data_IF_244514434018
#
_entry.id   IF_244514434018
#
_cell.length_a   1.000
_cell.length_b   1.000
_cell.length_c   1.000
_cell.angle_alpha   90.00
_cell.angle_beta   90.00
_cell.angle_gamma   90.00
#
_symmetry.space_group_name_H-M   'P 1'
#
loop_
_entity.id
_entity.type
_entity.pdbx_description
1 polymer ?
#
# COMPACT_ATOMS: atom_id res chain seq x y z
N UNK A 1 18.65 0.93 42.56
CA UNK A 1 19.68 0.69 41.97
C UNK A 1 20.02 0.60 40.97
N UNK A 2 20.27 1.45 39.95
CA UNK A 2 20.16 1.55 38.56
C UNK A 2 21.14 0.86 37.91
N UNK A 3 21.15 -0.50 37.20
CA UNK A 3 22.42 -0.73 36.02
C UNK A 3 22.18 -0.29 35.04
N UNK A 4 23.37 0.39 34.81
CA UNK A 4 23.38 1.28 33.47
C UNK A 4 24.19 -0.27 32.27
N UNK A 5 23.64 -0.06 31.47
CA UNK A 5 24.11 -1.12 30.48
C UNK A 5 25.25 -0.69 29.88
N UNK A 6 26.66 -1.37 29.92
CA UNK A 6 27.35 -1.68 29.60
C UNK A 6 28.12 -2.05 28.05
N UNK A 7 28.22 -0.91 27.46
CA UNK A 7 28.71 -0.62 25.67
C UNK A 7 29.95 -1.51 25.56
N UNK A 8 30.14 -2.36 24.58
CA UNK A 8 31.36 -2.65 24.23
C UNK A 8 32.16 -1.46 23.80
N UNK A 9 33.86 -1.45 24.23
CA UNK A 9 34.07 -0.05 23.44
C UNK A 9 34.52 0.10 22.48
N UNK A 10 34.53 0.97 21.83
CA UNK A 10 34.50 1.50 20.17
C UNK A 10 36.02 1.13 20.18
N UNK A 11 35.94 0.26 19.33
CA UNK A 11 37.31 -0.05 18.33
C UNK A 11 37.48 0.87 17.13
N UNK A 12 38.87 1.23 17.41
CA UNK A 12 39.12 2.07 16.03
C UNK A 12 38.60 1.58 14.58
N UNK A 13 38.28 2.37 13.60
CA UNK A 13 38.35 1.31 12.66
C UNK A 13 40.02 1.37 11.81
N UNK A 14 40.13 0.08 11.43
CA UNK A 14 41.16 0.07 10.86
C UNK A 14 41.94 0.67 10.03
N UNK A 15 42.99 0.92 9.69
CA UNK A 15 43.44 2.15 8.52
C UNK A 15 43.27 1.72 7.24
N UNK A 16 43.82 0.34 7.08
CA UNK A 16 43.40 -0.07 5.59
C UNK A 16 41.47 0.18 5.53
N UNK A 17 40.45 -0.20 5.89
CA UNK A 17 39.16 0.15 5.79
C UNK A 17 39.01 0.93 5.33
N UNK A 18 39.82 2.90 6.43
CA UNK A 18 39.91 3.73 5.99
C UNK A 18 40.48 4.46 4.72
N UNK A 19 41.58 3.49 4.32
CA UNK A 19 42.06 4.22 3.15
C UNK A 19 41.17 3.47 1.87
N UNK A 20 40.57 2.17 2.19
CA UNK A 20 39.43 2.14 0.99
C UNK A 20 38.55 2.59 0.91
N UNK A 21 37.45 2.99 1.78
CA UNK A 21 36.79 3.87 1.53
C UNK A 21 36.80 5.64 1.02
N UNK A 22 38.35 6.15 1.21
CA UNK A 22 39.07 7.34 0.83
C UNK A 22 38.92 6.83 -0.71
N UNK A 23 39.23 6.01 -1.19
CA UNK A 23 39.71 5.49 -2.35
C UNK A 23 38.59 5.41 -3.33
N UNK A 24 37.64 4.70 -3.07
CA UNK A 24 36.29 4.47 -3.42
C UNK A 24 35.26 5.63 -3.59
N UNK A 25 35.26 6.68 -2.60
CA UNK A 25 34.82 8.05 -2.60
C UNK A 25 35.48 9.30 -3.51
N UNK A 26 36.78 8.96 -3.98
CA UNK A 26 38.13 9.77 -5.01
C UNK A 26 37.09 8.86 -6.16
N UNK A 27 37.06 7.64 -6.48
CA UNK A 27 36.87 7.11 -7.77
C UNK A 27 35.47 7.58 -8.38
N UNK A 28 34.68 7.91 -7.54
CA UNK A 28 33.33 8.24 -7.39
C UNK A 28 33.03 9.48 -8.19
N UNK A 29 33.77 10.76 -7.37
CA UNK A 29 34.38 11.94 -7.97
C UNK A 29 35.47 12.24 -9.34
N UNK A 30 35.55 11.14 -9.82
CA UNK A 30 36.93 11.63 -10.67
C UNK A 30 36.25 10.79 -11.76
N UNK A 31 34.93 10.40 -12.15
CA UNK A 31 34.46 9.59 -13.30
C UNK A 31 34.17 11.01 -14.17
N UNK A 32 34.70 11.15 -15.74
CA UNK A 32 34.25 12.82 -16.73
C UNK A 32 33.13 11.87 -16.82
N UNK A 33 32.14 12.45 -17.11
CA UNK A 33 30.80 12.45 -18.56
C UNK A 33 31.07 12.41 -19.61
N UNK A 34 31.18 11.43 -20.19
CA UNK A 34 31.14 10.98 -21.60
C UNK A 34 30.29 11.67 -22.43
N UNK A 35 30.34 13.09 -23.45
CA UNK A 35 29.77 13.73 -24.11
C UNK A 35 29.74 12.58 -25.07
N UNK A 36 28.07 12.47 -25.12
CA UNK A 36 27.24 12.11 -26.64
C UNK A 36 27.02 13.72 -27.59
N UNK A 37 27.80 13.36 -28.37
CA UNK A 37 27.44 14.87 -29.44
C UNK A 37 26.36 13.85 -30.55
N UNK A 38 25.13 14.11 -30.75
CA UNK A 38 24.34 14.20 -31.85
C UNK A 38 23.64 15.50 -32.36
N UNK A 39 23.45 15.41 -33.43
CA UNK A 39 23.44 17.34 -33.74
C UNK A 39 22.27 17.53 -34.35
N UNK A 40 22.09 18.93 -34.02
CA UNK A 40 20.84 19.53 -34.30
C UNK A 40 20.19 19.83 -35.90
N UNK A 41 18.94 20.01 -35.93
CA UNK A 41 18.26 20.52 -36.56
C UNK A 41 17.47 21.98 -36.37
N UNK A 42 17.52 23.05 -36.79
CA UNK A 42 16.89 23.92 -36.57
C UNK A 42 15.30 24.05 -37.66
N UNK A 43 14.62 24.98 -37.36
CA UNK A 43 14.24 26.22 -36.52
C UNK A 43 12.65 26.58 -36.96
N UNK A 44 12.18 27.17 -36.07
CA UNK A 44 11.08 28.00 -36.40
C UNK A 44 10.77 28.97 -35.44
N UNK A 45 11.50 30.05 -35.14
CA UNK A 45 11.26 31.09 -33.56
C UNK A 45 10.53 32.29 -34.40
N UNK A 46 9.54 32.96 -33.24
CA UNK A 46 9.30 34.07 -33.14
C UNK A 46 9.15 34.71 -31.84
N UNK A 47 10.05 34.83 -30.92
CA UNK A 47 10.00 36.51 -30.67
C UNK A 47 8.90 36.85 -29.07
N UNK A 48 8.92 37.04 -28.06
CA UNK A 48 9.78 37.99 -27.04
C UNK A 48 8.67 39.01 -27.02
N UNK A 49 8.26 39.09 -25.67
CA UNK A 49 8.74 39.64 -24.14
C UNK A 49 7.77 40.13 -22.73
N UNK A 50 8.96 39.68 -22.07
CA UNK A 50 8.42 40.05 -20.53
C UNK A 50 7.94 38.83 -19.76
N UNK A 51 8.86 38.48 -18.51
CA UNK A 51 9.27 38.95 -17.41
C UNK A 51 9.87 38.47 -16.76
N UNK A 52 11.38 38.81 -16.65
CA UNK A 52 12.44 38.22 -15.67
C UNK A 52 12.14 39.15 -14.36
N UNK A 53 12.04 38.62 -13.75
CA UNK A 53 12.78 39.09 -12.16
C UNK A 53 12.34 37.84 -11.10
N UNK A 54 13.26 36.25 -11.52
CA UNK A 54 13.29 35.68 -10.26
C UNK A 54 14.48 34.84 -9.90
N UNK A 55 15.33 35.38 -10.35
CA UNK A 55 16.74 34.70 -10.56
C UNK A 55 17.73 35.55 -9.87
N UNK A 56 17.76 36.08 -8.71
CA UNK A 56 19.07 36.97 -7.85
C UNK A 56 18.35 37.24 -6.73
N UNK A 57 17.62 36.25 -5.67
CA UNK A 57 17.08 36.60 -4.58
C UNK A 57 17.93 35.10 -3.50
N UNK A 58 18.24 34.33 -3.91
CA UNK A 58 18.38 33.04 -3.29
C UNK A 58 19.83 32.91 -2.78
N UNK A 59 21.06 34.29 -3.35
CA UNK A 59 22.40 33.85 -2.56
C UNK A 59 22.38 34.44 -1.24
N UNK A 60 21.53 35.31 -0.50
CA UNK A 60 21.92 35.99 -0.06
C UNK A 60 21.10 35.82 1.61
N UNK A 61 20.63 34.76 1.66
CA UNK A 61 19.60 34.53 3.49
C UNK A 61 20.05 32.88 3.42
N UNK A 62 21.34 32.57 3.48
CA UNK A 62 21.85 31.11 4.41
C UNK A 62 22.58 32.05 5.18
N UNK A 63 22.79 32.61 6.82
CA UNK A 63 23.40 32.65 7.42
C UNK A 63 22.10 32.27 8.79
N UNK A 64 22.83 31.48 9.96
CA UNK A 64 21.98 31.68 11.00
C UNK A 64 20.86 31.13 11.05
N UNK A 65 20.96 29.71 11.56
CA UNK A 65 19.49 28.90 12.20
C UNK A 65 20.17 27.58 12.60
N UNK A 66 20.27 27.21 13.88
CA UNK A 66 20.55 25.78 14.13
C UNK A 66 19.64 24.72 13.67
N UNK A 67 20.22 23.51 13.17
CA UNK A 67 19.74 22.72 12.42
C UNK A 67 18.53 22.15 13.01
N UNK A 68 17.51 22.15 13.09
CA UNK A 68 15.96 21.88 13.69
C UNK A 68 15.89 20.41 12.70
N UNK A 69 15.25 19.47 13.24
CA UNK A 69 15.11 18.14 12.40
C UNK A 69 14.50 17.77 11.09
N UNK A 70 15.70 17.22 9.99
CA UNK A 70 15.24 17.29 8.66
C UNK A 70 14.06 16.87 8.30
N UNK A 71 13.30 17.62 7.71
CA UNK A 71 12.19 16.72 6.62
C UNK A 71 12.59 15.28 6.13
N UNK A 72 12.15 14.38 6.75
CA UNK A 72 12.18 13.13 6.03
C UNK A 72 12.86 13.29 4.20
N UNK A 73 14.11 12.43 4.34
CA UNK A 73 14.06 12.16 2.89
C UNK A 73 13.14 11.29 1.96
N UNK A 74 12.16 11.69 1.79
CA UNK A 74 11.15 10.74 0.54
C UNK A 74 10.71 12.31 -0.15
N UNK A 75 11.19 12.32 -1.57
CA UNK A 75 10.06 14.03 -2.21
C UNK A 75 9.45 12.69 -2.93
N UNK A 76 8.48 13.13 -3.73
CA UNK A 76 7.16 13.11 -4.53
C UNK A 76 7.78 12.96 -5.85
N UNK A 77 8.00 11.85 -6.31
CA UNK A 77 8.88 11.45 -7.55
C UNK A 77 7.94 11.47 -8.70
N UNK A 78 7.87 11.37 -10.03
CA UNK A 78 7.40 11.32 -11.33
C UNK A 78 8.06 9.80 -11.89
N UNK A 79 7.32 8.52 -11.45
CA UNK A 79 7.23 7.86 -13.04
C UNK A 79 6.55 7.97 -14.38
N UNK A 80 7.60 8.79 -15.41
CA UNK A 80 6.72 9.22 -16.47
C UNK A 80 5.90 7.96 -17.42
N UNK A 81 6.98 6.51 -17.34
CA UNK A 81 5.82 5.96 -18.21
C UNK A 81 4.70 5.17 -17.44
N UNK A 82 4.64 5.18 -16.30
CA UNK A 82 3.81 4.62 -15.05
C UNK A 82 2.37 5.89 -15.26
N UNK A 83 3.18 7.64 -15.32
CA UNK A 83 2.19 8.44 -15.33
C UNK A 83 1.66 8.42 -17.09
N UNK A 84 1.69 8.28 -17.59
CA UNK A 84 1.58 8.21 -19.25
C UNK A 84 0.45 7.26 -19.69
N UNK A 85 1.06 6.15 -19.09
CA UNK A 85 0.04 4.55 -19.67
C UNK A 85 -0.98 4.69 -18.52
N UNK A 86 -0.97 5.04 -17.51
CA UNK A 86 -2.23 4.98 -16.82
C UNK A 86 -2.87 6.81 -16.89
N UNK A 87 -2.71 7.38 -17.23
CA UNK A 87 -3.33 8.71 -17.88
C UNK A 87 -4.08 8.48 -18.98
N UNK A 88 -3.70 7.66 -19.77
CA UNK A 88 -4.16 6.82 -21.08
C UNK A 88 -5.13 6.02 -20.85
N UNK A 89 -5.03 5.37 -20.13
CA UNK A 89 -5.88 4.43 -19.46
C UNK A 89 -6.91 4.90 -18.68
N UNK A 90 -6.78 5.50 -17.78
CA UNK A 90 -7.89 6.56 -17.43
C UNK A 90 -8.50 8.15 -18.42
N UNK A 91 -8.11 8.23 -19.20
CA UNK A 91 -8.70 8.86 -20.65
C UNK A 91 -9.31 8.16 -21.17
N UNK A 92 -9.19 6.47 -21.98
CA UNK A 92 -9.90 5.56 -22.33
C UNK A 92 -10.90 5.14 -21.63
N UNK A 93 -11.21 5.22 -20.44
CA UNK A 93 -12.11 4.66 -19.43
C UNK A 93 -13.35 5.83 -19.52
N UNK A 94 -12.95 7.70 -19.33
CA UNK A 94 -13.57 7.97 -19.65
C UNK A 94 -14.49 8.12 -20.96
N UNK A 95 -13.17 7.97 -22.40
CA UNK A 95 -14.19 8.11 -23.13
C UNK A 95 -15.29 7.67 -23.41
N UNK A 96 -14.94 6.08 -23.01
CA UNK A 96 -15.56 4.75 -23.30
C UNK A 96 -17.27 4.77 -22.19
N UNK A 97 -17.14 5.81 -20.91
CA UNK A 97 -17.90 6.19 -20.49
C UNK A 97 -19.12 7.52 -20.46
N UNK A 98 -18.54 7.62 -22.22
CA UNK A 98 -19.17 9.21 -22.62
C UNK A 98 -19.19 10.53 -21.54
N UNK A 99 -18.22 10.56 -20.89
CA UNK A 99 -17.70 11.74 -20.42
C UNK A 99 -16.72 12.37 -20.52
N UNK A 100 -16.13 12.43 -21.78
CA UNK A 100 -14.70 13.18 -22.17
C UNK A 100 -15.40 14.77 -22.63
N UNK A 101 -16.50 15.44 -22.64
CA UNK A 101 -16.69 16.75 -22.23
C UNK A 101 -16.87 17.29 -20.79
N UNK A 102 -16.82 17.08 -19.91
CA UNK A 102 -16.47 16.62 -18.04
C UNK A 102 -14.87 17.50 -18.23
N UNK A 103 -14.34 16.99 -19.15
CA UNK A 103 -12.46 17.24 -18.12
C UNK A 103 -12.02 17.46 -19.65
N UNK A 104 -11.17 18.92 -19.32
CA UNK A 104 -9.93 19.01 -20.41
C UNK A 104 -9.70 18.06 -21.44
N UNK A 105 -9.28 18.03 -22.84
CA UNK A 105 -8.57 17.37 -23.40
C UNK A 105 -7.25 16.73 -22.95
N UNK A 106 -6.84 15.17 -23.25
CA UNK A 106 -5.85 14.73 -22.68
C UNK A 106 -4.25 15.28 -22.72
N UNK A 107 -4.22 16.09 -24.01
CA UNK A 107 -3.54 17.12 -24.11
C UNK A 107 -2.45 18.26 -23.26
N UNK A 108 -4.15 18.27 -22.76
CA UNK A 108 -3.85 19.02 -21.65
C UNK A 108 -3.60 18.86 -19.81
N UNK A 109 -3.59 17.25 -19.81
CA UNK A 109 -3.13 16.62 -18.48
C UNK A 109 -1.99 16.81 -18.63
N UNK A 110 -1.53 17.44 -17.64
CA UNK A 110 -0.37 17.26 -16.81
C UNK A 110 0.08 16.78 -15.36
N UNK A 111 0.94 15.51 -15.51
CA UNK A 111 1.26 14.59 -14.68
C UNK A 111 2.77 15.64 -13.50
N UNK A 112 1.90 15.32 -12.35
CA UNK A 112 2.74 15.77 -11.23
C UNK A 112 3.73 14.74 -10.86
N UNK A 113 2.90 13.84 -10.27
CA UNK A 113 4.03 12.61 -9.32
C UNK A 113 2.98 11.83 -9.17
N UNK A 114 3.59 10.43 -8.87
CA UNK A 114 2.91 9.24 -8.87
C UNK A 114 3.60 8.21 -7.25
N UNK A 115 2.49 8.08 -7.05
CA UNK A 115 2.16 6.61 -6.29
C UNK A 115 2.05 5.31 -6.64
N UNK A 116 2.54 4.17 -5.95
CA UNK A 116 2.16 2.69 -6.09
C UNK A 116 2.40 2.24 -4.85
N UNK A 117 1.44 1.66 -4.27
CA UNK A 117 1.49 1.14 -2.86
C UNK A 117 0.44 0.31 -3.42
N UNK A 118 1.06 -1.41 -2.99
CA UNK A 118 0.73 -2.81 -3.63
C UNK A 118 0.51 -2.71 -4.47
N UNK A 119 -0.65 -3.09 -5.25
CA UNK A 119 -1.56 -3.28 -6.65
C UNK A 119 -1.98 -2.20 -7.06
N UNK A 120 -2.25 -0.82 -6.12
CA UNK A 120 -2.78 0.49 -6.56
C UNK A 120 -1.76 1.60 -7.05
N UNK A 121 -1.76 1.73 -8.56
CA UNK A 121 -1.17 3.16 -8.94
C UNK A 121 -1.61 4.28 -8.65
N UNK A 122 -1.50 5.45 -8.32
CA UNK A 122 -2.14 6.82 -8.56
C UNK A 122 -1.27 7.64 -9.22
N UNK A 123 -1.97 8.67 -9.98
CA UNK A 123 -0.75 9.78 -10.59
C UNK A 123 -1.75 11.13 -10.29
N UNK A 124 -1.19 11.70 -9.29
CA UNK A 124 -1.39 13.17 -9.12
C UNK A 124 -1.37 13.79 -10.39
N UNK A 125 -2.41 14.65 -11.04
CA UNK A 125 -1.77 15.20 -12.73
C UNK A 125 -3.10 16.72 -11.92
N UNK A 126 -2.80 17.47 -13.05
CA UNK A 126 -3.66 18.64 -13.74
C UNK A 126 -4.50 18.44 -14.99
N UNK A 127 -5.54 19.08 -14.81
CA UNK A 127 -6.41 18.76 -16.14
C UNK A 127 -6.63 20.68 -16.50
N UNK A 128 -6.18 21.37 -17.19
CA UNK A 128 -6.56 22.36 -17.46
C UNK A 128 -5.82 23.68 -15.86
N UNK A 129 -5.18 23.08 -15.63
CA UNK A 129 -4.65 23.44 -14.23
C UNK A 129 -5.44 23.52 -13.14
N UNK A 130 -6.70 22.43 -13.22
CA UNK A 130 -7.35 22.16 -11.99
C UNK A 130 -6.60 20.33 -11.71
N UNK A 131 -6.78 20.26 -10.11
CA UNK A 131 -5.79 19.28 -9.48
C UNK A 131 -6.97 17.86 -9.92
N UNK A 132 -6.43 16.71 -10.61
CA UNK A 132 -6.92 15.37 -10.76
C UNK A 132 -6.08 14.21 -10.32
N UNK A 133 -6.93 12.99 -10.05
CA UNK A 133 -6.45 12.26 -9.79
C UNK A 133 -6.73 10.98 -10.64
N UNK A 134 -6.23 9.76 -10.82
CA UNK A 134 -6.11 9.24 -11.80
C UNK A 134 -5.58 7.99 -10.98
N UNK A 135 -6.64 6.75 -10.23
CA UNK A 135 -5.93 5.83 -9.77
C UNK A 135 -6.54 4.35 -10.85
N UNK A 136 -5.77 3.21 -11.00
CA UNK A 136 -5.49 2.34 -11.34
C UNK A 136 -5.33 1.13 -10.58
N UNK A 137 -6.02 0.08 -11.04
CA UNK A 137 -5.65 -1.00 -10.37
C UNK A 137 -5.66 -2.69 -11.81
N UNK A 138 -5.51 -3.53 -11.04
CA UNK A 138 -5.62 -4.93 -12.34
C UNK A 138 -6.62 -4.42 -13.49
N UNK A 139 -8.05 -4.25 -12.78
CA UNK A 139 -9.09 -4.04 -13.72
C UNK A 139 -9.84 -3.09 -13.31
N UNK A 140 -9.57 -2.09 -12.35
CA UNK A 140 -10.35 -0.74 -12.51
C UNK A 140 -9.44 0.91 -12.82
N UNK A 141 -9.93 1.65 -13.04
CA UNK A 141 -9.98 2.72 -13.51
C UNK A 141 -10.66 3.63 -12.18
N UNK A 142 -10.41 4.59 -11.29
CA UNK A 142 -10.92 5.58 -10.77
C UNK A 142 -10.52 7.26 -10.93
N UNK A 143 -10.95 8.13 -11.62
CA UNK A 143 -11.11 9.60 -11.61
C UNK A 143 -11.70 10.06 -11.11
N UNK A 144 -10.71 11.30 -9.98
CA UNK A 144 -11.80 12.55 -9.35
C UNK A 144 -12.13 13.04 -10.59
N UNK A 145 -12.83 13.83 -10.39
CA UNK A 145 -14.01 14.99 -10.85
C UNK A 145 -12.91 16.26 -10.79
N UNK A 146 -11.98 17.14 -11.85
CA UNK A 146 -11.39 18.26 -10.99
C UNK A 146 -12.32 19.35 -11.15
N UNK A 147 -13.71 19.36 -11.35
CA UNK A 147 -14.65 20.14 -11.61
C UNK A 147 -15.49 20.44 -9.97
N UNK A 148 -15.42 19.35 -9.51
CA UNK A 148 -15.73 19.40 -7.80
C UNK A 148 -14.81 20.18 -7.02
N UNK A 149 -15.46 20.78 -6.22
CA UNK A 149 -15.15 21.49 -4.64
C UNK A 149 -14.37 20.44 -3.84
N UNK A 150 -13.35 20.80 -3.69
CA UNK A 150 -12.80 20.16 -2.63
C UNK A 150 -13.73 19.79 -1.28
N UNK A 151 -13.72 18.81 -0.86
CA UNK A 151 -14.54 18.51 1.05
C UNK A 151 -13.53 19.32 1.96
N UNK A 152 -13.75 20.12 1.97
CA UNK A 152 -12.40 20.95 2.98
C UNK A 152 -12.51 20.92 4.74
N UNK A 153 -11.57 20.60 4.94
CA UNK A 153 -11.51 20.39 6.68
C UNK A 153 -12.10 21.74 6.99
N UNK A 154 -12.77 22.00 7.78
CA UNK A 154 -13.32 23.40 8.94
C UNK A 154 -11.88 24.26 8.98
N UNK A 155 -12.37 25.68 8.41
CA UNK A 155 -11.24 26.27 8.98
C UNK A 155 -10.15 26.70 8.52
N UNK A 156 -9.84 25.53 7.23
CA UNK A 156 -8.96 25.26 6.32
C UNK A 156 -9.47 25.59 4.77
N UNK A 157 -7.64 25.15 4.28
CA UNK A 157 -7.93 24.97 2.51
C UNK A 157 -7.40 23.64 2.34
N UNK A 158 -7.33 22.81 3.50
CA UNK A 158 -7.14 21.45 3.15
C UNK A 158 -8.29 20.29 2.76
N UNK A 159 -8.79 19.80 2.08
CA UNK A 159 -9.59 19.01 1.26
C UNK A 159 -9.39 17.64 0.75
N UNK A 160 -10.37 17.17 0.43
CA UNK A 160 -10.08 15.87 -0.72
C UNK A 160 -11.07 16.04 -1.69
N UNK A 161 -10.47 15.08 -2.63
CA UNK A 161 -10.89 15.20 -4.18
C UNK A 161 -11.28 13.79 -4.46
N UNK A 162 -10.71 12.79 -4.01
CA UNK A 162 -10.56 11.55 -3.89
C UNK A 162 -10.58 10.99 -2.63
N UNK A 163 -11.86 9.89 -2.30
CA UNK A 163 -11.37 8.51 -1.68
C UNK A 163 -12.18 7.41 -2.44
N UNK A 164 -11.42 6.39 -2.74
CA UNK A 164 -11.49 5.58 -3.97
C UNK A 164 -11.52 3.88 -3.20
N UNK A 165 -12.15 2.70 -4.06
CA UNK A 165 -12.64 1.69 -3.21
C UNK A 165 -11.54 0.84 -2.54
N UNK A 166 -10.48 1.57 -2.95
CA UNK A 166 -9.10 0.97 -1.99
C UNK A 166 -8.77 1.68 -1.28
N UNK A 167 -9.31 2.18 -0.50
CA UNK A 167 -9.00 3.02 0.59
C UNK A 167 -7.15 4.37 0.05
N UNK A 168 -7.13 4.97 -1.14
CA UNK A 168 -6.31 5.75 -1.55
C UNK A 168 -7.44 6.92 -1.21
N UNK A 169 -6.67 8.12 -0.87
CA UNK A 169 -7.28 9.26 -0.65
C UNK A 169 -6.20 10.11 -1.50
N UNK A 170 -7.28 11.51 -2.40
CA UNK A 170 -6.24 12.36 -3.09
C UNK A 170 -6.93 13.82 -2.68
N UNK A 171 -6.05 14.59 -2.13
CA UNK A 171 -6.62 15.65 -1.91
C UNK A 171 -5.36 16.72 -1.97
N UNK A 172 -5.97 18.19 -1.27
CA UNK A 172 -5.08 19.46 -1.67
C UNK A 172 -4.57 19.83 -0.11
N UNK A 173 -3.59 20.18 0.07
CA UNK A 173 -2.98 20.65 1.31
C UNK A 173 -3.20 21.91 1.41
N UNK A 174 -3.95 22.40 3.11
CA UNK A 174 -3.67 24.32 2.95
C UNK A 174 -2.32 25.16 1.94
N UNK A 175 -1.91 25.80 1.47
CA UNK A 175 -1.05 26.22 1.04
C UNK A 175 0.28 26.57 2.62
N UNK A 176 -0.86 27.31 3.47
CA UNK A 176 -0.66 28.01 4.79
C UNK A 176 0.37 26.97 5.59
N UNK A 177 0.26 25.59 5.06
CA UNK A 177 0.94 24.32 6.35
C UNK A 177 1.84 24.10 5.83
N UNK A 178 3.06 24.34 6.11
CA UNK A 178 4.63 23.78 6.40
C UNK A 178 4.71 22.31 5.91
N UNK A 179 3.49 21.60 6.47
CA UNK A 179 3.45 20.27 6.56
C UNK A 179 2.31 19.80 7.40
N UNK A 180 1.55 18.47 7.49
CA UNK A 180 0.92 18.17 7.95
C UNK A 180 0.86 16.62 8.02
N UNK A 181 -0.14 15.86 9.04
CA UNK A 181 -0.80 14.69 9.25
C UNK A 181 -1.73 14.26 8.76
N UNK A 182 -2.01 12.91 8.73
CA UNK A 182 -3.24 12.55 8.49
C UNK A 182 -3.62 11.66 9.68
N UNK A 183 -4.85 11.11 10.52
CA UNK A 183 -5.14 10.49 11.10
C UNK A 183 -6.13 10.02 10.26
N UNK A 184 -6.68 8.41 10.65
CA UNK A 184 -7.36 7.92 10.12
C UNK A 184 -8.10 6.83 10.96
N UNK A 185 -9.06 6.61 11.11
CA UNK A 185 -9.64 5.53 12.11
C UNK A 185 -10.75 4.75 11.60
N UNK A 186 -10.85 3.45 11.55
CA UNK A 186 -11.88 2.57 10.97
C UNK A 186 -11.92 1.42 11.91
N UNK A 187 -13.29 1.33 12.85
CA UNK A 187 -13.60 0.31 13.56
C UNK A 187 -12.41 0.30 14.46
N UNK A 188 -11.74 -0.98 14.94
CA UNK A 188 -10.84 -1.12 15.98
C UNK A 188 -9.10 -0.93 15.19
N UNK A 189 -9.27 -0.16 14.46
CA UNK A 189 -7.69 0.35 13.42
C UNK A 189 -7.57 1.49 13.26
N UNK A 190 -6.23 1.79 13.42
CA UNK A 190 -6.03 3.30 13.25
C UNK A 190 -4.97 3.53 12.73
N UNK A 191 -4.43 4.63 12.31
CA UNK A 191 -2.96 4.72 12.00
C UNK A 191 -2.80 6.62 11.39
N UNK A 192 -1.59 6.94 11.29
CA UNK A 192 -1.80 8.05 10.56
C UNK A 192 -0.58 8.32 9.44
N UNK A 193 -0.59 9.20 8.84
CA UNK A 193 0.46 9.25 7.79
C UNK A 193 1.02 10.62 7.61
N UNK A 194 2.16 11.25 7.54
CA UNK A 194 2.96 12.56 7.45
C UNK A 194 2.04 12.76 5.63
N UNK A 195 1.62 13.40 5.53
CA UNK A 195 1.02 14.00 4.20
C UNK A 195 2.31 14.82 3.43
N UNK A 196 3.03 14.17 2.32
CA UNK A 196 3.66 15.03 1.38
C UNK A 196 3.35 15.74 0.18
N UNK A 197 3.14 16.84 -0.19
CA UNK A 197 2.21 18.11 -0.65
C UNK A 197 3.29 18.20 -1.93
N UNK A 198 2.63 18.47 -3.31
CA UNK A 198 3.35 19.24 -4.65
C UNK A 198 3.39 20.48 -4.01
N UNK A 199 4.50 20.88 -3.86
CA UNK A 199 5.00 22.35 -3.42
C UNK A 199 4.00 23.15 -4.62
N UNK A 200 4.06 22.81 -5.68
CA UNK A 200 3.56 23.32 -6.81
C UNK A 200 2.00 23.89 -6.97
N UNK A 201 0.87 22.24 -6.64
CA UNK A 201 -0.14 22.52 -6.31
C UNK A 201 -1.16 22.29 -5.43
N UNK A 202 0.23 21.80 -4.07
CA UNK A 202 -0.62 21.32 -2.94
C UNK A 202 -1.10 20.16 -2.60
N UNK A 203 -1.28 19.22 -3.68
CA UNK A 203 -2.21 17.91 -4.53
C UNK A 203 -1.38 16.77 -3.40
N UNK A 204 -1.30 16.05 -2.52
CA UNK A 204 -1.13 15.04 -2.26
C UNK A 204 -1.81 13.29 -2.39
N UNK A 205 -1.38 12.35 -1.94
CA UNK A 205 -1.79 10.90 -1.83
C UNK A 205 -1.44 10.78 -0.75
N UNK A 206 -2.31 9.93 -0.43
CA UNK A 206 -1.89 8.64 0.87
C UNK A 206 -3.40 7.58 0.98
N UNK A 207 -3.15 6.39 1.34
CA UNK A 207 -3.36 5.23 1.49
C UNK A 207 -4.03 4.58 3.05
N UNK A 208 -5.31 5.03 3.26
CA UNK A 208 -6.08 4.05 4.49
C UNK A 208 -6.30 3.07 4.88
N UNK A 209 -6.11 2.16 3.72
CA UNK A 209 -6.35 0.82 3.37
C UNK A 209 -7.51 0.59 4.15
N UNK A 210 -8.56 0.85 4.06
CA UNK A 210 -10.08 1.20 4.58
C UNK A 210 -10.87 1.11 4.22
N UNK A 211 -12.23 0.94 4.18
CA UNK A 211 -13.07 1.09 3.11
C UNK A 211 -13.83 2.33 3.68
N UNK A 212 -13.53 3.10 2.59
CA UNK A 212 -14.35 4.60 2.33
C UNK A 212 -15.48 5.04 3.78
N UNK A 213 -16.36 4.02 3.42
CA UNK A 213 -17.65 4.13 4.21
C UNK A 213 -17.79 3.77 6.17
N UNK A 214 -16.44 2.79 6.11
CA UNK A 214 -15.73 2.64 7.35
C UNK A 214 -15.12 3.48 7.93
N UNK A 215 -14.44 4.45 7.52
CA UNK A 215 -12.88 5.40 7.91
C UNK A 215 -13.13 6.38 8.11
N UNK A 216 -12.92 7.34 9.17
CA UNK A 216 -12.82 8.89 9.55
C UNK A 216 -11.76 9.09 9.42
N UNK A 217 -11.80 10.27 8.70
CA UNK A 217 -10.39 10.51 7.94
C UNK A 217 -10.03 12.25 9.34
N UNK A 218 -9.00 12.73 9.26
CA UNK A 218 -8.74 13.89 10.29
C UNK A 218 -7.37 14.40 9.73
N UNK A 219 -6.71 15.74 9.74
CA UNK A 219 -5.97 16.04 9.36
C UNK A 219 -5.68 16.93 10.79
N UNK A 220 -4.04 17.06 10.94
CA UNK A 220 -3.73 17.92 12.23
C UNK A 220 -2.54 18.76 11.39
N UNK A 221 -2.52 19.72 11.68
CA UNK A 221 -1.28 20.96 11.28
C UNK A 221 0.20 20.54 12.04
N UNK A 222 1.18 21.21 11.97
CA UNK A 222 2.42 21.26 12.64
C UNK A 222 1.83 21.44 14.62
N UNK A 223 3.09 20.65 15.36
CA UNK A 223 2.16 20.80 16.28
C UNK A 223 1.94 22.01 17.40
N UNK A 224 0.76 21.55 17.86
CA UNK A 224 -0.09 22.68 18.75
C UNK A 224 -1.31 22.90 17.69
N UNK A 225 -1.32 22.30 16.81
CA UNK A 225 -2.88 22.44 15.87
C UNK A 225 -3.70 21.71 16.22
N UNK A 226 -5.39 22.09 16.27
CA UNK A 226 -6.16 21.14 16.24
C UNK A 226 -6.35 20.58 15.49
N UNK A 227 -6.42 18.83 15.81
CA UNK A 227 -7.02 17.64 15.00
C UNK A 227 -8.11 18.47 14.64
N UNK A 228 -8.78 18.03 13.09
CA UNK A 228 -9.92 18.49 12.40
C UNK A 228 -10.45 17.35 11.36
N UNK A 229 -11.31 16.88 11.63
CA UNK A 229 -12.17 16.12 10.79
C UNK A 229 -12.26 16.62 9.09
N UNK A 230 -11.81 15.42 8.16
CA UNK A 230 -12.04 16.09 7.08
C UNK A 230 -13.41 15.52 6.06
N UNK A 231 -14.35 15.68 6.01
CA UNK A 231 -15.55 15.68 4.94
C UNK A 231 -15.04 14.65 4.31
N UNK A 232 -16.57 13.76 3.79
CA UNK A 232 -16.40 12.84 2.85
C UNK A 232 -15.87 13.46 1.47
N UNK A 233 -15.31 12.86 0.73
CA UNK A 233 -14.70 13.41 -0.65
C UNK A 233 -15.64 13.24 -1.51
N UNK A 234 -15.93 14.41 -2.44
CA UNK A 234 -16.67 14.24 -3.12
C UNK A 234 -16.56 13.07 -4.14
N UNK A 235 -17.81 12.16 -4.68
CA UNK A 235 -17.67 11.30 -6.08
C UNK A 235 -16.71 11.72 -6.87
N UNK A 236 -16.34 10.06 -7.51
CA UNK A 236 -15.21 10.25 -8.41
C UNK A 236 -16.11 10.61 -9.62
N UNK A 237 -15.43 11.55 -10.30
CA UNK A 237 -16.34 11.58 -11.98
C UNK A 237 -16.53 9.98 -12.61
N UNK A 238 -15.30 9.46 -12.32
CA UNK A 238 -15.57 7.73 -12.89
C UNK A 238 -14.70 6.99 -11.81
N UNK A 239 -15.45 5.30 -11.75
CA UNK A 239 -14.86 4.49 -10.98
C UNK A 239 -15.44 3.35 -11.85
N UNK A 240 -14.87 2.59 -12.54
CA UNK A 240 -15.28 1.15 -13.35
C UNK A 240 -14.27 0.84 -13.61
N UNK A 241 -14.48 -1.01 -13.94
CA UNK A 241 -13.84 -1.79 -14.68
C UNK A 241 -13.70 -2.01 -16.11
N UNK A 242 -12.48 -1.58 -16.33
CA UNK A 242 -12.15 -1.04 -17.82
C UNK A 242 -10.97 -2.76 -18.37
N UNK A 243 -11.19 -3.68 -16.92
CA UNK A 243 -10.02 -4.96 -17.81
C UNK A 243 -10.74 -5.68 -16.86
N UNK A 244 -12.06 -6.16 -17.32
CA UNK A 244 -12.61 -7.29 -16.62
C UNK A 244 -11.82 -9.00 -16.82
N UNK A 245 -11.78 -9.50 -15.82
CA UNK A 245 -11.52 -10.62 -15.54
C UNK A 245 -12.62 -11.64 -15.35
N UNK A 246 -12.35 -12.93 -15.29
CA UNK A 246 -13.10 -14.33 -14.80
C UNK A 246 -13.62 -13.71 -13.62
N UNK A 247 -14.95 -14.23 -13.14
CA UNK A 247 -15.62 -13.96 -12.05
C UNK A 247 -14.96 -15.13 -11.40
N UNK A 248 -14.32 -15.05 -9.87
CA UNK A 248 -13.89 -16.26 -8.94
C UNK A 248 -15.21 -17.10 -8.86
N UNK A 249 -15.09 -18.29 -8.32
CA UNK A 249 -15.82 -18.76 -7.60
C UNK A 249 -16.69 -17.89 -6.36
N UNK A 250 -17.83 -18.00 -5.94
CA UNK A 250 -18.36 -17.39 -4.77
C UNK A 250 -19.39 -18.73 -4.33
N UNK A 251 -19.54 -19.79 -4.45
CA UNK A 251 -20.70 -20.73 -4.89
C UNK A 251 -19.89 -22.28 -3.80
N UNK A 252 -18.42 -22.09 -3.48
CA UNK A 252 -18.23 -23.25 -2.94
C UNK A 252 -18.20 -22.53 -1.79
N UNK A 253 -18.07 -23.35 -0.74
CA UNK A 253 -17.63 -23.08 1.02
C UNK A 253 -16.71 -22.11 0.90
N UNK A 254 -15.34 -22.42 0.48
CA UNK A 254 -14.45 -21.53 0.63
C UNK A 254 -14.92 -19.98 -0.12
N UNK A 255 -15.18 -19.87 -1.34
CA UNK A 255 -16.02 -19.28 -2.29
C UNK A 255 -17.01 -18.26 -1.66
N UNK A 256 -17.83 -18.40 -1.01
CA UNK A 256 -18.71 -17.82 0.12
C UNK A 256 -18.30 -16.93 1.23
N UNK A 257 -17.61 -18.07 1.89
CA UNK A 257 -16.63 -17.41 3.00
C UNK A 257 -15.66 -16.20 2.22
N UNK A 258 -14.85 -16.35 1.14
CA UNK A 258 -13.81 -15.36 1.22
C UNK A 258 -14.86 -13.72 0.89
N UNK A 259 -16.17 -14.14 0.14
CA UNK A 259 -17.28 -12.97 -0.39
C UNK A 259 -17.68 -12.30 0.89
N UNK A 260 -18.15 -13.29 1.84
CA UNK A 260 -18.49 -12.84 2.73
C UNK A 260 -17.60 -11.77 3.80
N UNK A 261 -15.89 -12.56 3.78
CA UNK A 261 -15.40 -11.76 4.51
C UNK A 261 -14.64 -10.28 3.71
N UNK A 262 -14.25 -10.44 2.59
CA UNK A 262 -14.04 -9.04 1.51
C UNK A 262 -15.01 -8.36 1.50
N UNK A 263 -16.30 -8.89 1.20
CA UNK A 263 -17.52 -7.37 1.77
C UNK A 263 -17.83 -6.65 3.32
N UNK A 264 -17.65 -7.72 4.31
CA UNK A 264 -17.66 -7.55 5.57
C UNK A 264 -16.24 -6.62 6.36
N UNK A 265 -14.81 -6.75 5.64
CA UNK A 265 -14.16 -6.41 5.90
C UNK A 265 -13.93 -4.80 6.28
N UNK A 266 -13.12 -4.59 7.05
CA UNK A 266 -12.82 -3.26 7.48
C UNK A 266 -11.57 -2.50 6.33
N UNK A 267 -10.94 -3.69 6.27
CA UNK A 267 -9.88 -3.48 5.00
C UNK A 267 -10.12 -3.41 3.62
N UNK A 268 -9.65 -2.47 3.05
CA UNK A 268 -9.37 -2.18 1.53
C UNK A 268 -8.88 -3.13 0.82
N UNK A 269 -9.82 -4.13 -0.80
CA UNK A 269 -9.13 -4.75 -0.98
C UNK A 269 -9.03 -4.49 -2.72
N UNK A 270 -7.93 -4.23 -3.07
CA UNK A 270 -8.42 -4.00 -4.77
C UNK A 270 -8.37 -5.02 -5.59
N UNK A 271 -9.38 -5.24 -6.25
CA UNK A 271 -9.85 -6.04 -7.53
C UNK A 271 -10.36 -7.13 -6.66
N UNK A 272 -11.15 -7.25 -5.60
CA UNK A 272 -11.68 -8.03 -4.58
C UNK A 272 -12.12 -9.50 -5.10
N UNK A 273 -13.15 -8.66 -6.07
CA UNK A 273 -13.81 -9.80 -7.43
C UNK A 273 -12.96 -10.90 -8.44
N UNK A 274 -12.14 -10.54 -8.33
CA UNK A 274 -11.07 -10.87 -8.92
C UNK A 274 -10.55 -12.47 -8.19
N UNK A 275 -10.81 -12.20 -7.07
CA UNK A 275 -9.70 -13.10 -5.86
C UNK A 275 -10.21 -14.61 -5.84
N UNK A 276 -10.00 -15.65 -6.40
CA UNK A 276 -10.22 -17.15 -6.68
C UNK A 276 -9.95 -17.42 -4.92
N UNK A 277 -11.40 -18.41 -4.11
CA UNK A 277 -10.65 -18.85 -2.95
C UNK A 277 -9.66 -20.31 -3.09
N UNK A 278 -8.66 -19.79 -2.50
CA UNK A 278 -7.66 -20.91 -1.76
C UNK A 278 -8.16 -21.63 -0.59
N UNK A 279 -7.37 -22.10 0.52
CA UNK A 279 -7.25 -23.07 1.15
C UNK A 279 -8.59 -22.01 2.14
N UNK A 280 -9.28 -23.22 2.94
CA UNK A 280 -10.01 -22.97 3.98
C UNK A 280 -10.13 -23.66 5.18
N UNK A 281 -9.73 -22.52 6.45
CA UNK A 281 -9.89 -23.07 8.07
C UNK A 281 -10.83 -22.84 8.65
N UNK A 282 -11.81 -23.47 8.58
CA UNK A 282 -13.13 -22.97 9.44
C UNK A 282 -13.17 -24.49 10.67
N UNK A 283 -12.95 -23.86 11.92
CA UNK A 283 -13.31 -24.25 13.16
C UNK A 283 -13.54 -23.88 14.32
N UNK A 284 -14.11 -24.27 15.44
CA UNK A 284 -14.85 -23.05 16.65
C UNK A 284 -14.92 -21.93 16.53
N UNK A 285 -15.78 -21.77 15.21
CA UNK A 285 -16.39 -20.25 14.96
C UNK A 285 -15.19 -19.37 14.14
N UNK A 286 -13.86 -19.93 14.41
CA UNK A 286 -12.68 -18.87 13.30
C UNK A 286 -12.33 -19.80 12.12
N UNK A 287 -13.29 -18.76 10.99
CA UNK A 287 -12.56 -18.86 9.70
C UNK A 287 -11.58 -18.17 9.26
N UNK A 288 -10.48 -18.63 8.22
CA UNK A 288 -9.61 -18.08 7.61
C UNK A 288 -9.79 -18.85 6.36
N UNK A 289 -9.84 -17.85 5.30
CA UNK A 289 -10.14 -18.31 3.99
C UNK A 289 -9.05 -17.86 3.54
N UNK A 290 -8.12 -18.29 2.23
CA UNK A 290 -6.99 -17.29 1.41
C UNK A 290 -7.42 -17.34 0.15
N UNK A 291 -7.04 -16.30 -0.09
CA UNK A 291 -7.25 -15.82 -1.88
C UNK A 291 -6.67 -15.71 -2.52
N UNK A 292 -6.04 -15.85 -3.97
CA UNK A 292 -5.34 -15.81 -4.80
C UNK A 292 -6.01 -14.48 -5.74
N UNK A 293 -4.91 -13.70 -6.49
CA UNK A 293 -5.41 -12.95 -8.04
C UNK A 293 -3.82 -12.97 -8.55
N UNK A 294 -3.32 -13.75 -9.86
CA UNK A 294 -1.95 -13.96 -9.92
C UNK A 294 -1.26 -14.75 -9.32
N UNK A 295 -0.14 -13.34 -8.58
CA UNK A 295 0.73 -13.54 -8.20
C UNK A 295 0.63 -13.02 -6.89
N UNK A 296 -1.05 -12.11 -6.77
CA UNK A 296 -1.43 -11.83 -5.41
C UNK A 296 -1.78 -12.75 -4.77
N UNK A 297 -1.58 -12.73 -3.26
CA UNK A 297 -2.31 -13.41 -1.81
C UNK A 297 -3.01 -12.84 -1.04
N UNK A 298 -4.13 -12.87 -0.42
CA UNK A 298 -4.55 -12.49 0.65
C UNK A 298 -4.77 -13.53 1.64
N UNK A 299 -5.10 -13.59 3.36
CA UNK A 299 -5.67 -14.45 3.88
C UNK A 299 -7.15 -13.05 4.58
N UNK A 300 -7.94 -13.72 4.72
CA UNK A 300 -8.96 -13.24 4.97
C UNK A 300 -9.78 -14.30 6.31
N UNK A 301 -9.92 -13.19 7.76
CA UNK A 301 -9.96 -13.93 8.74
C UNK A 301 -11.57 -13.37 8.98
N UNK A 302 -12.85 -14.70 9.89
CA UNK A 302 -14.06 -14.03 10.53
C UNK A 302 -14.17 -14.52 11.41
N UNK A 303 -13.58 -13.71 12.63
CA UNK A 303 -13.93 -14.37 14.11
C UNK A 303 -14.81 -13.94 14.85
N UNK A 304 -15.72 -14.50 15.95
CA UNK A 304 -16.26 -13.99 16.90
C UNK A 304 -16.07 -13.05 17.16
N UNK A 305 -16.83 -11.97 17.44
CA UNK A 305 -16.61 -10.37 18.32
C UNK A 305 -16.72 -10.29 19.77
N UNK A 306 -15.91 -10.71 20.83
CA UNK A 306 -15.94 -10.15 22.40
C UNK A 306 -16.45 -9.45 22.48
N UNK A 307 -16.10 -8.11 21.83
CA UNK A 307 -16.46 -6.64 22.64
C UNK A 307 -18.51 -6.08 21.55
N UNK A 308 -18.53 -7.30 20.87
CA UNK A 308 -19.67 -6.77 20.35
C UNK A 308 -20.49 -8.50 20.32
N UNK A 309 -20.92 -8.66 21.29
CA UNK A 309 -22.13 -10.65 21.07
C UNK A 309 -23.06 -10.81 20.03
N UNK A 310 -22.33 -11.74 19.33
CA UNK A 310 -23.46 -12.29 18.51
C UNK A 310 -23.27 -11.01 16.47
N UNK A 311 -22.13 -10.48 16.91
CA UNK A 311 -21.28 -9.90 15.98
C UNK A 311 -20.01 -10.65 15.54
N UNK A 312 -19.61 -10.92 14.17
CA UNK A 312 -18.02 -11.04 13.85
C UNK A 312 -17.27 -9.85 13.43
N UNK A 313 -15.99 -10.13 13.86
CA UNK A 313 -15.14 -9.00 13.51
C UNK A 313 -14.61 -9.90 11.80
N UNK A 314 -14.21 -9.19 10.87
CA UNK A 314 -13.49 -9.71 9.54
C UNK A 314 -12.24 -8.62 9.36
N UNK A 315 -11.07 -9.55 8.76
CA UNK A 315 -9.82 -8.47 8.70
C UNK A 315 -9.11 -9.21 7.71
N UNK A 316 -8.37 -8.96 6.57
CA UNK A 316 -7.96 -8.77 5.36
C UNK A 316 -6.62 -8.43 5.71
N UNK A 317 -5.40 -9.50 5.49
CA UNK A 317 -4.00 -10.12 5.93
C UNK A 317 -3.54 -9.92 4.18
N UNK A 318 -3.41 -8.66 3.59
CA UNK A 318 -2.15 -8.71 2.47
C UNK A 318 -1.01 -9.22 1.89
N UNK A 319 -0.63 -9.73 1.37
CA UNK A 319 0.89 -9.86 1.67
C UNK A 319 1.34 -8.83 0.78
N UNK A 320 2.39 -7.83 1.65
CA UNK A 320 2.29 -6.65 1.14
C UNK A 320 3.97 -6.29 1.14
N UNK A 321 4.46 -7.04 -0.23
CA UNK A 321 6.04 -7.12 -0.62
C UNK A 321 5.84 -6.56 -2.30
N UNK A 322 6.76 -5.36 -2.24
CA UNK A 322 6.80 -4.82 -3.04
C UNK A 322 7.41 -5.50 -4.96
N UNK A 323 7.79 -6.45 -4.57
CA UNK A 323 8.01 -7.18 -5.85
C UNK A 323 6.96 -8.10 -5.68
N UNK A 324 6.52 -8.90 -7.13
CA UNK A 324 6.10 -10.34 -7.03
C UNK A 324 7.35 -11.67 -6.55
N UNK A 325 6.28 -12.27 -5.59
CA UNK A 325 6.70 -13.41 -5.23
C UNK A 325 7.39 -14.78 -6.23
N UNK A 326 8.62 -14.88 -6.38
CA UNK A 326 8.73 -16.14 -7.17
C UNK A 326 9.19 -17.49 -6.44
N UNK A 327 8.61 -17.62 -4.86
CA UNK A 327 9.10 -18.74 -4.15
C UNK A 327 7.39 -18.42 -3.57
N UNK A 328 7.46 -19.89 -2.81
CA UNK A 328 6.27 -19.79 -1.32
C UNK A 328 7.00 -19.63 -0.49
N UNK A 329 5.85 -18.78 0.42
CA UNK A 329 5.72 -17.83 1.70
C UNK A 329 4.62 -17.82 2.31
N UNK A 330 4.71 -17.15 3.70
CA UNK A 330 3.49 -17.12 4.67
C UNK A 330 3.03 -15.79 4.61
N UNK A 331 1.88 -15.55 4.82
CA UNK A 331 0.87 -14.49 5.31
C UNK A 331 1.17 -14.17 6.54
N UNK A 332 1.41 -13.36 7.60
CA UNK A 332 1.57 -13.02 8.57
C UNK A 332 0.23 -12.49 8.97
N UNK A 333 -0.29 -13.34 9.78
CA UNK A 333 -1.33 -12.77 10.77
C UNK A 333 -1.77 -12.26 12.28
N UNK A 334 -2.60 -11.66 12.80
CA UNK A 334 -2.56 -11.76 14.03
C UNK A 334 -3.48 -12.95 14.91
N UNK A 335 -2.71 -13.43 15.98
CA UNK A 335 -3.78 -14.42 17.04
C UNK A 335 -4.87 -14.25 17.10
N UNK A 336 -5.78 -14.91 16.42
CA UNK A 336 -7.18 -14.90 16.52
C UNK A 336 -8.02 -15.31 17.94
N UNK A 337 -9.19 -14.32 18.31
CA UNK A 337 -9.87 -14.47 19.31
C UNK A 337 -8.95 -14.00 20.84
N UNK A 338 -7.59 -13.28 20.68
CA UNK A 338 -6.97 -13.47 21.61
C UNK A 338 -7.27 -12.10 22.84
N UNK A 339 -6.62 -11.39 23.79
CA UNK A 339 -7.18 -10.53 24.43
C UNK A 339 -6.96 -9.30 24.10
N UNK A 340 -5.82 -9.20 22.74
CA UNK A 340 -6.15 -8.01 21.19
C UNK A 340 -7.25 -8.24 21.00
N UNK A 341 -8.52 -9.03 20.43
CA UNK A 341 -9.37 -8.84 19.93
C UNK A 341 -10.74 -8.99 21.52
N UNK A 342 -10.13 -8.51 22.46
CA UNK A 342 -11.15 -8.70 23.82
C UNK A 342 -11.51 -9.85 24.30
N UNK A 343 -11.01 -11.14 23.53
CA UNK A 343 -10.99 -12.34 24.15
C UNK A 343 -10.35 -12.69 25.22
N UNK A 344 -10.65 -13.71 25.50
CA UNK A 344 -10.01 -14.26 27.18
C UNK A 344 -8.37 -15.07 26.79
N UNK A 345 -7.05 -14.78 27.58
CA UNK A 345 -6.28 -15.26 27.79
C UNK A 345 -6.09 -17.07 27.56
N UNK A 346 -5.46 -17.15 26.66
CA UNK A 346 -4.62 -18.73 26.28
C UNK A 346 -6.07 -19.53 25.44
N UNK A 347 -6.94 -18.50 25.08
CA UNK A 347 -8.45 -19.01 23.90
C UNK A 347 -7.42 -18.64 22.59
N UNK A 348 -6.49 -17.85 22.67
CA UNK A 348 -6.15 -17.60 20.85
C UNK A 348 -5.92 -18.45 20.34
N UNK A 349 -5.91 -18.45 18.60
CA UNK A 349 -5.60 -19.41 17.96
C UNK A 349 -4.96 -18.65 16.90
N UNK A 350 -3.44 -19.28 16.87
CA UNK A 350 -2.73 -18.10 15.25
C UNK A 350 -3.05 -19.04 14.54
N UNK A 351 -3.43 -18.53 12.93
CA UNK A 351 -3.35 -19.15 11.98
C UNK A 351 -2.11 -18.99 11.22
N UNK A 352 -1.51 -19.78 10.47
CA UNK A 352 -0.10 -19.98 10.08
C UNK A 352 -0.37 -20.77 8.58
N UNK A 353 -0.67 -19.43 7.91
CA UNK A 353 -0.79 -19.95 6.15
C UNK A 353 0.41 -19.70 5.11
N UNK A 354 0.34 -20.31 4.23
CA UNK A 354 1.48 -20.60 2.93
C UNK A 354 1.22 -20.38 1.53
N UNK A 355 1.53 -19.34 1.17
CA UNK A 355 0.80 -19.32 -0.57
C UNK A 355 1.97 -19.83 -1.59
N UNK A 356 1.55 -19.70 -2.73
CA UNK A 356 2.56 -20.10 -3.71
C UNK A 356 2.86 -21.53 -4.21
N UNK A 357 2.77 -22.15 -3.03
CA UNK A 357 3.01 -23.82 -2.85
C UNK A 357 3.17 -24.30 -4.63
N UNK A 358 4.43 -25.31 -5.25
CA UNK A 358 4.30 -26.03 -6.53
C UNK A 358 2.66 -26.00 -7.12
N UNK A 359 2.01 -25.98 -8.31
CA UNK A 359 0.96 -26.50 -8.75
C UNK A 359 0.34 -27.66 -8.98
N UNK A 360 1.33 -28.45 -8.58
CA UNK A 360 1.15 -30.08 -8.41
C UNK A 360 0.73 -30.36 -7.23
N UNK A 361 1.36 -29.66 -5.71
CA UNK A 361 1.02 -29.74 -4.62
C UNK A 361 -0.55 -30.12 -4.30
N UNK A 362 -0.61 -31.19 -3.47
CA UNK A 362 -2.05 -31.67 -3.07
C UNK A 362 -2.21 -31.11 -1.77
N UNK A 363 -0.68 -31.57 -1.05
CA UNK A 363 -0.96 -31.57 0.44
C UNK A 363 0.23 -31.20 1.21
N UNK A 364 0.08 -30.43 2.39
CA UNK A 364 1.06 -30.23 2.88
C UNK A 364 1.56 -30.38 4.17
N UNK A 365 2.98 -30.74 4.74
CA UNK A 365 2.88 -30.67 5.76
C UNK A 365 3.48 -29.95 6.76
N UNK A 366 3.49 -28.82 7.73
CA UNK A 366 3.80 -28.35 8.31
C UNK A 366 4.60 -28.28 9.83
N UNK A 367 6.07 -28.10 9.72
CA UNK A 367 7.11 -28.94 11.05
C UNK A 367 7.36 -27.77 12.11
N UNK A 368 6.48 -27.33 13.22
CA UNK A 368 6.87 -26.29 14.01
C UNK A 368 8.29 -26.75 14.61
N UNK A 369 8.56 -28.14 14.70
CA UNK A 369 10.36 -28.34 15.79
C UNK A 369 9.48 -29.10 16.85
N UNK A 370 10.59 -29.97 17.33
CA UNK A 370 9.88 -31.11 18.55
C UNK A 370 8.99 -32.02 18.17
N UNK A 371 8.96 -32.58 16.89
CA UNK A 371 7.86 -33.43 16.15
C UNK A 371 6.42 -33.25 16.59
N UNK A 372 6.33 -31.50 16.58
CA UNK A 372 4.75 -30.86 16.33
C UNK A 372 4.44 -30.37 15.07
N UNK A 373 3.80 -31.33 14.12
CA UNK A 373 3.31 -31.29 12.78
C UNK A 373 2.51 -31.10 12.48
N UNK A 374 1.67 -30.25 11.53
CA UNK A 374 0.04 -30.18 11.30
C UNK A 374 0.24 -30.55 9.59
N UNK A 375 -0.66 -31.35 9.14
CA UNK A 375 -0.77 -32.14 7.60
C UNK A 375 -2.47 -31.06 7.60
N UNK A 376 -2.03 -30.61 5.97
CA UNK A 376 -3.72 -29.92 5.57
C UNK A 376 -3.65 -30.24 4.06
N UNK A 377 -4.85 -29.61 3.60
CA UNK A 377 -4.50 -29.81 1.82
C UNK A 377 -4.29 -29.02 1.32
N UNK A 378 -3.78 -28.52 0.19
CA UNK A 378 -2.99 -27.54 -0.76
C UNK A 378 -4.69 -27.14 -1.76
N UNK A 379 -5.12 -25.63 -1.39
CA UNK A 379 -5.81 -25.50 -2.94
C UNK A 379 -5.29 -24.18 -3.40
N UNK A 380 -5.73 -23.96 -4.27
CA UNK A 380 -4.84 -23.15 -5.28
C UNK A 380 -3.56 -22.49 -5.12
N UNK A 381 -2.42 -23.78 -4.58
CA UNK A 381 -1.18 -22.90 -4.23
C UNK A 381 -1.08 -22.38 -2.79
N UNK A 382 -2.42 -22.72 -2.10
CA UNK A 382 -2.31 -21.84 -0.58
C UNK A 382 -2.71 -23.01 0.28
N UNK A 383 -2.25 -23.00 1.52
CA UNK A 383 -2.65 -23.74 2.66
C UNK A 383 -2.86 -22.90 4.07
N UNK A 384 -3.64 -23.59 5.01
CA UNK A 384 -3.16 -23.15 6.19
C UNK A 384 -4.26 -24.33 7.34
N UNK A 385 -2.94 -23.65 8.29
CA UNK A 385 -3.28 -24.62 9.73
C UNK A 385 -3.24 -23.76 10.93
N UNK A 386 -4.03 -24.05 12.14
CA UNK A 386 -3.89 -23.28 13.42
C UNK A 386 -2.97 -23.74 13.76
N UNK A 387 -1.19 -23.27 14.34
CA UNK A 387 -0.41 -23.39 15.02
C UNK A 387 -0.51 -24.52 16.64
N UNK A 388 -0.33 -25.35 16.58
CA UNK A 388 -0.22 -26.05 17.92
C UNK A 388 -0.57 -25.43 19.00
N UNK A 389 -0.88 -25.63 19.85
CA UNK A 389 -1.11 -24.18 20.96
C UNK A 389 0.52 -24.80 21.86
N UNK A 390 1.14 -25.65 21.60
CA UNK A 390 2.46 -25.37 22.04
C UNK A 390 3.37 -24.80 21.61
N UNK A 391 3.19 -24.33 20.83
CA UNK A 391 4.29 -23.19 19.79
C UNK A 391 4.06 -22.13 20.13
N UNK A 392 4.94 -21.54 21.52
CA UNK A 392 4.60 -20.40 21.73
C UNK A 392 4.89 -18.79 20.63
N UNK A 393 5.43 -19.11 20.18
CA UNK A 393 5.29 -17.61 18.87
C UNK A 393 4.57 -17.99 18.07
N UNK A 394 3.71 -16.62 18.08
CA UNK A 394 2.47 -16.53 17.11
C UNK A 394 3.40 -16.23 15.55
N UNK A 395 4.44 -15.77 15.27
CA UNK A 395 4.96 -15.49 14.37
C UNK A 395 6.48 -16.74 14.04
N UNK A 396 6.61 -18.29 13.60
CA UNK A 396 7.44 -19.04 13.67
C UNK A 396 8.52 -18.51 12.85
N UNK A 397 9.35 -18.29 12.83
CA UNK A 397 10.60 -18.44 11.89
C UNK A 397 10.73 -19.72 11.58
N UNK A 398 11.25 -20.08 9.99
CA UNK A 398 12.03 -21.01 9.81
C UNK A 398 11.22 -22.80 9.58
N UNK A 399 9.73 -22.77 9.95
CA UNK A 399 8.61 -23.72 9.80
C UNK A 399 9.22 -24.55 8.34
N UNK A 400 9.60 -25.61 9.02
CA UNK A 400 9.90 -27.00 7.89
C UNK A 400 8.29 -26.72 7.13
N UNK A 401 8.62 -26.82 6.00
CA UNK A 401 7.19 -27.35 5.12
C UNK A 401 8.09 -28.10 3.89
N UNK A 402 6.56 -29.58 4.07
CA UNK A 402 7.03 -30.75 2.65
C UNK A 402 5.80 -30.84 2.22
N UNK A 403 5.43 -30.23 0.91
CA UNK A 403 4.62 -30.55 -0.11
C UNK A 403 4.67 -31.54 -1.20
N UNK A 404 3.43 -32.27 -0.83
CA UNK A 404 2.94 -33.45 -1.77
C UNK A 404 2.41 -33.48 -2.98
N UNK A 405 2.55 -33.99 -3.58
CA UNK A 405 1.57 -33.92 -5.27
C UNK A 405 0.45 -35.44 -4.69
N UNK A 406 -0.51 -35.69 -6.00
CA UNK A 406 -0.95 -36.69 -5.75
C UNK A 406 -0.83 -38.11 -5.73
N UNK A 407 0.24 -38.39 -6.24
CA UNK A 407 1.18 -39.54 -5.66
C UNK A 407 1.89 -39.68 -4.37
N UNK A 408 2.10 -38.65 -3.74
CA UNK A 408 2.45 -38.56 -2.82
C UNK A 408 4.05 -38.28 -2.85
N UNK A 409 4.46 -37.91 -4.01
CA UNK A 409 5.41 -37.34 -4.25
C UNK A 409 5.85 -36.10 -3.87
N UNK A 410 7.31 -35.83 -3.09
CA UNK A 410 7.38 -34.28 -2.64
C UNK A 410 7.55 -33.33 -3.45
N UNK A 411 7.42 -32.56 -3.87
CA UNK A 411 7.43 -31.63 -4.87
C UNK A 411 8.00 -29.95 -4.44
N UNK A 412 7.53 -29.80 -3.09
CA UNK A 412 8.34 -28.82 -2.43
C UNK A 412 8.91 -29.08 -1.18
N UNK A 413 10.08 -28.99 -0.73
CA UNK A 413 11.19 -29.33 0.54
C UNK A 413 11.81 -27.76 0.60
N UNK A 414 11.23 -27.21 2.08
CA UNK A 414 12.07 -26.05 2.46
C UNK A 414 11.30 -25.29 3.70
N UNK A 415 12.03 -24.43 4.33
CA UNK A 415 11.80 -23.77 5.30
C UNK A 415 10.31 -21.83 4.67
N UNK A 416 9.96 -22.02 5.76
CA UNK A 416 8.72 -20.71 5.60
C UNK A 416 9.09 -19.88 7.00
#
# INVERSE_FOLDING_TARGET
MSDEPVYPPHHAMPDDVRARMRSAVREGIAKPRRKARVWYAAAAAVVLVASGVAAAAQSLRQQGAPPGPEPAAGGLTLDTGLATSSLDRCWAAVRAAGKSDRLAPREEWVPLFTDVMLDVSVVAATAAGKPMFCETTLTTVTVSDPDAAPAYAPGTRTGLLLQSATGMIGGVLDPAWPGAGLAFQAEDSGGGDTLEASPLTHQFVSFTWTAPAKTRLSVYGPAGAATTTLPSAPPPLLSTVDRPIAPADRTSPAGRALDECLSGAVDAVSDAAGYRPGALLDKDGYRVVLGRLGDRSLACTTVPDPRRPGRTKMRVYQDHFELPPTRPRTIPMQPLGGVEDGGERGNARTPYAGTLLPETAVTVTCDFGAGRTSTTDVVDRTFVVFLPKEVNDPFPQGVGIQARDAHGAVVFEGAL
#
